data_IF_912383945926
#
_entry.id   IF_912383945926
#
_cell.length_a   1.000
_cell.length_b   1.000
_cell.length_c   1.000
_cell.angle_alpha   90.00
_cell.angle_beta   90.00
_cell.angle_gamma   90.00
#
_symmetry.space_group_name_H-M   'P 1'
#
loop_
_entity.id
_entity.type
_entity.pdbx_description
1 polymer ?
#
# COMPACT_ATOMS: atom_id res chain seq x y z
N UNK A 1 25.29 -10.49 20.10
CA UNK A 1 24.85 -9.79 19.52
C UNK A 1 24.02 -10.48 18.38
N UNK A 2 22.80 -10.63 18.13
CA UNK A 2 21.75 -10.93 16.96
C UNK A 2 22.53 -10.55 16.04
N UNK A 3 23.06 -11.21 14.66
CA UNK A 3 22.91 -10.77 13.50
C UNK A 3 22.06 -11.25 12.94
N UNK A 4 20.79 -9.84 12.30
CA UNK A 4 20.00 -9.94 11.66
C UNK A 4 19.82 -10.81 10.36
N UNK A 5 19.52 -12.15 10.17
CA UNK A 5 19.68 -12.68 8.83
C UNK A 5 20.06 -11.16 7.80
N UNK A 6 20.87 -11.54 6.73
CA UNK A 6 20.45 -10.88 5.50
C UNK A 6 19.03 -10.71 4.62
N UNK A 7 18.63 -9.60 5.04
CA UNK A 7 17.40 -9.09 4.42
C UNK A 7 17.60 -9.14 2.79
N UNK A 8 16.80 -10.56 2.26
CA UNK A 8 16.90 -10.25 0.67
C UNK A 8 16.20 -9.52 0.12
N UNK A 9 16.53 -8.29 -0.12
CA UNK A 9 15.57 -7.29 -0.08
C UNK A 9 15.37 -7.24 -1.72
N UNK A 10 15.91 -7.64 -2.71
CA UNK A 10 15.62 -7.97 -4.08
C UNK A 10 14.49 -9.00 -4.21
N UNK A 11 14.48 -10.26 -3.15
CA UNK A 11 12.85 -10.65 -3.06
C UNK A 11 11.93 -9.91 -1.99
N UNK A 12 11.67 -9.32 -1.01
CA UNK A 12 10.84 -8.27 -0.64
C UNK A 12 10.20 -7.42 -1.48
N UNK A 13 11.25 -6.52 -2.19
CA UNK A 13 10.66 -5.56 -3.35
C UNK A 13 9.74 -6.39 -4.33
N UNK A 14 10.36 -7.54 -5.03
CA UNK A 14 9.53 -8.65 -5.91
C UNK A 14 8.21 -9.07 -5.27
N UNK A 15 7.74 -9.57 -4.00
CA UNK A 15 6.63 -9.56 -2.90
C UNK A 15 5.89 -8.41 -2.47
N UNK A 16 6.41 -7.79 -2.63
CA UNK A 16 5.42 -6.05 -2.65
C UNK A 16 5.05 -6.16 -3.81
N UNK A 17 5.97 -6.00 -4.71
CA UNK A 17 4.94 -5.83 -6.12
C UNK A 17 3.91 -6.86 -6.87
N UNK A 18 4.46 -7.93 -6.43
CA UNK A 18 3.25 -9.33 -6.56
C UNK A 18 2.19 -9.24 -5.77
N UNK A 19 2.29 -8.54 -4.24
CA UNK A 19 0.87 -8.35 -3.58
C UNK A 19 0.16 -7.03 -4.02
N UNK A 20 1.39 -5.73 -4.64
CA UNK A 20 0.31 -4.81 -5.30
C UNK A 20 -0.63 -5.20 -6.27
N UNK A 21 0.06 -5.72 -7.30
CA UNK A 21 -0.39 -6.57 -8.49
C UNK A 21 -1.88 -6.97 -8.58
N UNK A 22 -1.85 -8.52 -7.27
CA UNK A 22 -2.72 -8.80 -7.10
C UNK A 22 -3.97 -8.08 -6.49
N UNK A 23 -3.83 -7.37 -5.74
CA UNK A 23 -4.66 -5.96 -4.73
C UNK A 23 -5.46 -5.44 -5.73
N UNK A 24 -4.45 -5.05 -7.19
CA UNK A 24 -4.90 -4.18 -8.26
C UNK A 24 -5.66 -4.98 -8.85
N UNK A 25 -5.55 -6.20 -9.50
CA UNK A 25 -6.51 -6.74 -9.41
C UNK A 25 -7.55 -7.70 -9.06
N UNK A 26 -7.88 -7.33 -7.77
CA UNK A 26 -9.21 -7.57 -7.31
C UNK A 26 -10.20 -6.25 -7.08
N UNK A 27 -9.51 -4.99 -7.09
CA UNK A 27 -10.21 -3.86 -7.11
C UNK A 27 -10.76 -3.90 -8.45
N UNK A 28 -9.89 -3.87 -9.65
CA UNK A 28 -10.43 -4.28 -11.18
C UNK A 28 -11.32 -4.78 -11.61
N UNK A 29 -11.44 -6.20 -11.00
CA UNK A 29 -11.95 -7.51 -12.03
C UNK A 29 -12.70 -8.10 -10.95
N UNK A 30 -12.59 -7.83 -9.61
CA UNK A 30 -13.79 -8.45 -9.14
C UNK A 30 -14.61 -8.51 -8.35
N UNK A 31 -16.13 -8.67 -8.10
CA UNK A 31 -17.05 -8.08 -7.37
C UNK A 31 -16.87 -7.41 -6.24
N UNK A 32 -17.35 -6.58 -6.24
CA UNK A 32 -17.66 -5.59 -4.86
C UNK A 32 -18.63 -4.16 -5.18
N UNK A 33 -19.00 -3.90 -4.32
CA UNK A 33 -20.33 -2.66 -4.13
C UNK A 33 -20.04 -1.35 -3.60
N UNK A 34 -19.14 -1.46 -2.68
CA UNK A 34 -18.83 -0.74 -1.55
C UNK A 34 -17.46 -0.75 -1.09
N UNK A 35 -16.59 0.64 -0.52
CA UNK A 35 -15.72 0.18 0.06
C UNK A 35 -15.68 -0.97 0.95
N UNK A 36 -16.72 -1.01 2.16
CA UNK A 36 -16.95 -2.13 2.89
C UNK A 36 -16.72 -3.42 2.13
N UNK A 37 -17.48 -3.91 1.20
CA UNK A 37 -17.29 -5.20 0.49
C UNK A 37 -15.55 -5.14 0.21
N UNK A 38 -15.33 -4.00 -0.43
CA UNK A 38 -13.58 -4.49 -0.88
C UNK A 38 -12.78 -4.93 0.43
N UNK A 39 -12.91 -4.10 1.89
CA UNK A 39 -12.41 -4.10 2.63
C UNK A 39 -12.27 -6.01 3.05
N UNK A 40 -13.19 -6.42 3.03
CA UNK A 40 -13.83 -7.61 3.11
C UNK A 40 -12.77 -8.70 2.02
N UNK A 41 -12.64 -8.28 1.14
CA UNK A 41 -12.05 -8.91 0.28
C UNK A 41 -11.06 -8.93 0.28
N UNK A 42 -10.43 -7.88 -0.12
CA UNK A 42 -8.34 -7.48 0.70
C UNK A 42 -8.18 -8.47 1.37
N UNK A 43 -8.86 -8.23 2.78
CA UNK A 43 -8.40 -9.10 4.07
C UNK A 43 -8.22 -10.49 3.82
N UNK A 44 -9.41 -11.13 3.01
CA UNK A 44 -9.79 -12.56 2.57
C UNK A 44 -8.56 -12.92 1.41
N UNK A 45 -8.01 -12.15 1.01
CA UNK A 45 -6.83 -11.87 -0.18
C UNK A 45 -5.67 -12.35 0.22
N UNK A 46 -5.40 -11.73 1.60
CA UNK A 46 -4.20 -10.99 2.42
C UNK A 46 -4.31 -12.69 3.20
N UNK A 47 -5.23 -13.07 3.97
CA UNK A 47 -5.43 -14.40 4.33
C UNK A 47 -4.46 -15.61 3.95
N UNK A 48 -5.00 -15.61 2.55
CA UNK A 48 -4.17 -16.49 1.60
C UNK A 48 -3.46 -15.77 1.33
N UNK A 49 -2.48 -14.86 0.81
CA UNK A 49 -1.24 -14.56 0.44
C UNK A 49 -0.45 -14.82 1.53
N UNK A 50 -0.35 -14.96 2.87
CA UNK A 50 0.36 -15.20 3.84
C UNK A 50 0.37 -16.46 4.01
N UNK A 51 -0.37 -17.50 3.80
CA UNK A 51 -0.52 -18.63 3.56
C UNK A 51 0.66 -19.65 3.16
N UNK A 52 0.82 -18.48 1.43
CA UNK A 52 2.00 -19.34 0.42
C UNK A 52 2.74 -18.26 0.56
N UNK A 53 3.07 -17.35 0.93
CA UNK A 53 4.32 -16.43 1.08
C UNK A 53 5.48 -16.56 2.68
N UNK A 54 6.68 -17.11 1.93
CA UNK A 54 8.10 -16.70 3.06
C UNK A 54 8.20 -15.37 3.44
N UNK A 55 7.79 -14.30 3.01
CA UNK A 55 7.53 -12.92 3.36
C UNK A 55 6.65 -12.67 3.90
N UNK A 56 5.81 -12.91 4.75
CA UNK A 56 4.48 -12.42 5.55
C UNK A 56 4.46 -11.25 6.28
N UNK A 57 5.60 -10.52 6.35
CA UNK A 57 5.70 -9.00 6.97
C UNK A 57 5.56 -8.47 5.98
N UNK A 58 6.19 -8.17 4.99
CA UNK A 58 5.91 -7.90 3.31
C UNK A 58 4.49 -7.84 2.76
N UNK A 59 4.16 -8.85 2.88
CA UNK A 59 2.83 -9.13 2.63
C UNK A 59 2.28 -8.21 3.14
N UNK A 60 1.92 -8.75 4.28
CA UNK A 60 1.11 -7.56 5.72
C UNK A 60 0.86 -6.05 5.08
N UNK A 61 2.17 -5.55 5.51
CA UNK A 61 2.92 -4.40 5.05
C UNK A 61 2.31 -3.96 4.02
N UNK A 62 2.82 -3.78 3.02
CA UNK A 62 2.18 -3.96 1.70
C UNK A 62 0.75 -3.67 1.67
N UNK A 63 -0.39 -4.45 1.92
CA UNK A 63 -1.34 -4.33 1.92
C UNK A 63 -2.19 -3.55 2.94
N UNK A 64 -1.64 -3.10 4.19
CA UNK A 64 -1.76 -2.84 5.27
C UNK A 64 -1.53 -0.90 4.36
N UNK A 65 -1.10 -0.78 3.81
CA UNK A 65 -0.44 0.48 2.84
C UNK A 65 -1.65 0.76 2.01
N UNK A 66 -1.79 -0.27 0.91
CA UNK A 66 -3.38 -0.23 0.63
C UNK A 66 -4.57 -0.09 1.08
N UNK A 67 -4.85 -0.35 1.97
CA UNK A 67 -5.68 -0.01 3.09
C UNK A 67 -5.86 1.06 3.46
N UNK A 68 -4.83 1.80 3.91
CA UNK A 68 -4.31 3.11 4.34
C UNK A 68 -5.25 4.14 3.28
N UNK A 69 -3.88 4.23 1.74
CA UNK A 69 -4.96 5.19 1.04
C UNK A 69 -5.88 5.19 0.46
N UNK A 70 -6.40 3.67 0.73
CA UNK A 70 -8.08 3.47 0.03
C UNK A 70 -9.15 4.35 1.43
N UNK A 71 -8.53 4.38 2.34
CA UNK A 71 -9.22 4.90 3.34
C UNK A 71 -9.22 6.42 3.31
N UNK A 72 -7.36 6.97 2.67
CA UNK A 72 -7.65 8.36 2.35
C UNK A 72 -8.22 8.93 1.34
N UNK A 73 -8.53 8.38 0.46
CA UNK A 73 -8.86 8.48 -0.66
C UNK A 73 -10.74 8.67 -0.79
N UNK A 74 -11.65 7.70 0.36
CA UNK A 74 -12.51 7.49 0.43
C UNK A 74 -12.85 8.82 1.34
N UNK A 75 -12.50 9.03 2.42
CA UNK A 75 -12.20 10.32 3.46
C UNK A 75 -12.43 11.81 2.69
N UNK A 76 -11.64 11.80 1.43
CA UNK A 76 -11.57 12.97 0.37
C UNK A 76 -12.95 12.79 -0.04
N UNK A 77 -13.58 11.82 -0.81
CA UNK A 77 -14.78 11.52 -1.04
C UNK A 77 -16.03 11.60 -0.19
N UNK A 78 -16.09 11.79 0.78
CA UNK A 78 -16.94 12.37 1.68
C UNK A 78 -16.94 12.97 2.56
N UNK A 79 -15.54 13.80 2.78
CA UNK A 79 -15.44 15.21 3.38
C UNK A 79 -15.27 16.36 2.60
N UNK A 80 -15.03 16.37 1.47
CA UNK A 80 -14.31 16.98 0.11
C UNK A 80 -12.74 17.12 0.71
N UNK A 81 -12.32 17.30 -0.82
CA UNK A 81 -10.83 17.84 -1.51
C UNK A 81 -10.06 18.32 -0.39
N UNK A 82 -10.68 19.59 0.50
CA UNK A 82 -10.50 20.49 0.89
C UNK A 82 -10.83 20.25 2.83
N UNK A 83 -11.12 19.28 2.95
CA UNK A 83 -10.93 18.93 4.86
C UNK A 83 -9.76 18.76 4.99
N UNK A 84 -9.29 20.01 6.08
CA UNK A 84 -8.53 19.90 6.93
C UNK A 84 -8.39 18.36 7.78
N UNK A 85 -7.42 17.87 7.17
CA UNK A 85 -7.32 16.50 8.24
C UNK A 85 -6.19 17.36 9.10
N UNK A 86 -7.10 17.76 10.51
CA UNK A 86 -6.71 18.37 11.86
C UNK A 86 -5.84 16.98 12.19
N UNK A 87 -4.86 17.21 12.09
CA UNK A 87 -3.78 16.28 12.86
C UNK A 87 -4.34 15.78 14.43
N UNK A 88 -5.33 15.13 14.20
CA UNK A 88 -5.92 14.46 15.56
C UNK A 88 -5.23 13.38 15.80
N UNK A 89 -3.81 14.16 16.44
CA UNK A 89 -2.87 13.51 17.26
C UNK A 89 -2.91 12.02 18.20
N UNK A 90 -3.64 11.51 17.90
CA UNK A 90 -3.73 10.20 19.25
C UNK A 90 -4.70 9.24 18.87
N UNK A 91 -4.10 8.55 17.61
CA UNK A 91 -3.51 7.54 17.20
C UNK A 91 -5.20 6.61 16.18
N UNK A 92 -4.96 7.50 14.68
CA UNK A 92 -6.13 6.41 13.82
C UNK A 92 -5.77 5.30 12.75
N UNK A 93 -5.24 4.49 13.06
CA UNK A 93 -5.12 3.02 12.40
C UNK A 93 -6.66 2.73 12.96
N UNK A 94 -7.17 2.65 14.23
CA UNK A 94 -8.17 2.54 14.69
C UNK A 94 -9.03 3.26 15.12
N UNK A 95 -8.92 4.66 15.18
CA UNK A 95 -10.35 5.20 15.34
C UNK A 95 -11.67 5.10 14.69
N UNK A 96 -12.03 3.76 15.56
CA UNK A 96 -13.60 3.23 15.43
C UNK A 96 -14.23 3.94 15.82
N UNK A 97 -15.34 4.35 14.68
CA UNK A 97 -16.86 5.19 14.64
C UNK A 97 -17.15 6.03 13.89
N UNK A 98 -17.90 4.87 13.23
CA UNK A 98 -18.89 5.20 11.88
C UNK A 98 -18.84 6.00 10.95
N UNK A 99 -17.82 5.68 10.23
CA UNK A 99 -17.85 6.01 8.92
C UNK A 99 -18.24 5.31 7.87
N UNK A 100 -20.03 5.70 7.61
CA UNK A 100 -20.59 4.49 6.67
C UNK A 100 -20.10 4.42 4.78
N UNK A 101 -19.01 3.40 5.33
CA UNK A 101 -18.00 2.72 3.72
C UNK A 101 -19.27 2.60 3.13
N UNK A 102 -20.33 2.27 3.65
CA UNK A 102 -21.41 1.27 2.81
C UNK A 102 -22.07 2.21 1.59
N UNK A 103 -21.95 3.69 2.06
CA UNK A 103 -21.97 5.22 1.05
C UNK A 103 -21.13 5.36 0.04
N UNK A 104 -19.71 4.86 -0.05
CA UNK A 104 -18.92 5.44 -1.11
C UNK A 104 -18.84 3.98 -1.82
N UNK A 105 -19.49 4.56 -3.11
CA UNK A 105 -20.02 3.28 -3.96
C UNK A 105 -18.95 3.16 -4.77
N UNK A 106 -18.91 1.56 -5.78
CA UNK A 106 -17.50 1.25 -6.02
C UNK A 106 -17.42 2.21 -7.33
N UNK A 107 -18.32 2.96 -8.22
CA UNK A 107 -18.42 3.67 -9.20
C UNK A 107 -17.72 5.32 -8.93
N UNK A 108 -17.61 5.73 -7.69
CA UNK A 108 -17.00 7.01 -7.09
C UNK A 108 -15.82 6.82 -6.76
N UNK A 109 -15.28 5.74 -7.00
CA UNK A 109 -13.93 5.54 -5.66
C UNK A 109 -12.92 4.84 -6.91
N UNK A 110 -13.33 3.50 -7.73
CA UNK A 110 -12.68 3.16 -8.56
C UNK A 110 -11.55 3.75 -9.32
N UNK A 111 -11.86 4.31 -9.97
CA UNK A 111 -10.85 5.33 -10.90
C UNK A 111 -9.47 6.17 -9.79
N UNK A 112 -9.92 6.66 -8.75
CA UNK A 112 -9.16 6.91 -7.62
C UNK A 112 -7.99 5.79 -7.04
N UNK A 113 -8.93 4.71 -6.71
CA UNK A 113 -8.43 3.86 -6.46
C UNK A 113 -7.24 2.80 -6.93
N UNK A 114 -7.59 3.39 -8.18
CA UNK A 114 -6.99 2.36 -9.51
C UNK A 114 -5.72 3.25 -9.54
N UNK A 115 -5.69 4.47 -9.84
CA UNK A 115 -4.21 5.36 -9.60
C UNK A 115 -3.47 5.85 -8.71
N UNK A 116 -4.45 5.54 -7.23
CA UNK A 116 -3.07 5.50 -5.99
C UNK A 116 -2.32 3.89 -6.14
N UNK A 117 -3.15 2.91 -6.52
CA UNK A 117 -2.60 1.36 -7.00
C UNK A 117 -1.14 2.05 -7.92
N UNK A 118 -1.37 2.40 -8.95
CA UNK A 118 -0.60 2.76 -9.68
C UNK A 118 0.65 3.80 -9.17
N UNK A 119 0.40 4.65 -8.45
CA UNK A 119 1.36 5.58 -7.95
C UNK A 119 2.05 4.59 -6.81
N UNK A 120 1.68 3.93 -6.23
CA UNK A 120 2.17 2.77 -5.21
C UNK A 120 3.24 1.97 -5.77
N UNK A 121 2.74 1.54 -7.37
CA UNK A 121 3.55 0.57 -8.21
C UNK A 121 4.74 1.47 -7.93
N UNK A 122 4.76 2.72 -8.91
CA UNK A 122 5.84 3.50 -8.88
C UNK A 122 6.78 3.80 -7.87
N UNK A 123 6.75 3.98 -6.57
CA UNK A 123 7.18 4.34 -5.60
C UNK A 123 7.92 2.87 -5.20
N UNK A 124 7.44 1.85 -5.61
CA UNK A 124 8.16 0.82 -4.80
C UNK A 124 8.91 0.61 -5.70
N UNK A 125 8.97 0.87 -7.51
CA UNK A 125 10.04 0.59 -8.16
C UNK A 125 11.24 1.26 -8.31
N UNK A 126 10.56 2.75 -7.54
CA UNK A 126 11.77 3.80 -7.48
C UNK A 126 12.60 3.64 -6.49
N UNK A 127 11.97 3.21 -5.11
CA UNK A 127 13.07 2.43 -4.26
C UNK A 127 14.41 1.59 -4.95
N UNK A 128 13.91 0.75 -5.63
CA UNK A 128 14.98 0.45 -6.59
C UNK A 128 15.99 1.28 -7.00
N UNK A 129 15.69 2.70 -7.93
CA UNK A 129 16.33 3.11 -8.83
C UNK A 129 17.11 3.81 -7.42
N UNK A 130 16.71 4.45 -6.66
CA UNK A 130 17.46 5.86 -6.01
C UNK A 130 18.00 4.56 -5.16
N UNK A 131 18.36 3.28 -4.62
CA UNK A 131 19.33 2.97 -3.68
C UNK A 131 20.28 2.13 -4.73
N UNK A 132 20.26 1.86 -6.11
CA UNK A 132 21.18 1.72 -7.12
C UNK A 132 21.81 2.95 -7.35
N UNK A 133 21.27 3.93 -7.70
CA UNK A 133 22.09 5.20 -7.51
C UNK A 133 23.33 5.85 -6.30
N UNK A 134 22.40 5.56 -4.87
CA UNK A 134 22.86 5.70 -3.13
C UNK A 134 24.31 5.15 -3.42
N UNK A 135 24.21 3.64 -3.63
CA UNK A 135 25.34 2.66 -3.57
C UNK A 135 26.34 3.05 -4.98
N UNK A 136 26.15 3.66 -5.80
CA UNK A 136 26.98 3.96 -6.94
C UNK A 136 27.67 5.14 -6.44
N UNK A 137 27.10 5.70 -6.29
CA UNK A 137 27.60 7.43 -5.87
C UNK A 137 28.74 6.92 -4.33
N UNK A 138 27.98 5.95 -3.41
CA UNK A 138 29.14 5.45 -2.62
C UNK A 138 30.16 4.56 -3.08
N UNK A 139 30.13 4.21 -3.80
CA UNK A 139 31.00 3.28 -4.57
C UNK A 139 32.31 4.02 -5.32
N UNK A 140 31.76 5.33 -5.85
CA UNK A 140 32.72 6.18 -7.05
C UNK A 140 33.66 7.03 -5.90
N UNK A 141 34.78 6.68 -5.99
CA UNK A 141 35.99 7.29 -5.18
C UNK A 141 35.92 8.63 -6.12
N UNK A 142 35.66 10.04 -5.08
CA UNK A 142 35.93 11.15 -4.79
C UNK A 142 37.45 11.43 -5.02
N UNK A 143 37.83 11.40 -6.45
CA UNK A 143 39.34 12.22 -6.71
C UNK A 143 38.92 13.61 -6.47
N UNK A 144 39.36 13.77 -5.33
CA UNK A 144 39.46 15.01 -4.83
C UNK A 144 40.77 15.47 -5.28
N UNK A 145 41.35 16.06 -6.60
CA UNK A 145 41.97 17.23 -7.39
C UNK A 145 42.49 18.58 -6.53
#
# INVERSE_FOLDING_TARGET
MLQSPPINRNSSIKTSLSTLNILKHTVESEEWCDLKSLIVLIIGKLRNLCKYSDDNTVVLNTTLRVLKAFREEALKFQMGENADFEENLTNPLFAVGNEDYETVSRNEILEPFVDTLNDLALEIKSCLTSLVICLWILSTPMNLS
#
